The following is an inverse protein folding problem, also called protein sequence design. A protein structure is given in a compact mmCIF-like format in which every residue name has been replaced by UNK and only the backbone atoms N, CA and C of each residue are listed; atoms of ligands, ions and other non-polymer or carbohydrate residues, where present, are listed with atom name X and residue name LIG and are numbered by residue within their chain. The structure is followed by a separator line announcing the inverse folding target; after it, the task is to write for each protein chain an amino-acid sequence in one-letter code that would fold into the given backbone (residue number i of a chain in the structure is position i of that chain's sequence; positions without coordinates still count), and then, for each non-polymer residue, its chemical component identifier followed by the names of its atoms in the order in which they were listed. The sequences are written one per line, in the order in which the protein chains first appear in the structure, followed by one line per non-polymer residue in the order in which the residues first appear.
data_IF_046162252899
#
_entry.id   IF_046162252899
#
_cell.length_a   1.000
_cell.length_b   1.000
_cell.length_c   1.000
_cell.angle_alpha   90.00
_cell.angle_beta   90.00
_cell.angle_gamma   90.00
#
_symmetry.space_group_name_H-M   'P 1'
#
loop_
_entity.id
_entity.type
_entity.pdbx_description
1 polymer ?
#
# COMPACT_ATOMS: atom_id res chain seq x y z
N UNK A 1 -68.98 17.21 20.02
CA UNK A 1 -67.98 16.55 18.86
C UNK A 1 -66.65 15.68 19.22
N UNK A 2 -66.01 16.66 19.59
CA UNK A 2 -64.58 15.94 20.38
C UNK A 2 -64.49 14.82 21.19
N UNK A 3 -65.76 14.21 22.19
CA UNK A 3 -65.62 13.30 23.02
C UNK A 3 -65.96 12.25 22.06
N UNK A 4 -66.78 11.96 21.23
CA UNK A 4 -67.13 11.34 19.87
C UNK A 4 -66.05 10.75 19.33
N UNK A 5 -64.83 11.54 18.72
CA UNK A 5 -63.69 11.40 18.01
C UNK A 5 -62.68 11.06 18.80
N UNK A 6 -62.46 11.35 19.77
CA UNK A 6 -61.20 10.88 20.92
C UNK A 6 -61.27 9.42 21.16
N UNK A 7 -62.40 9.17 21.39
CA UNK A 7 -62.13 7.46 21.83
C UNK A 7 -61.93 6.72 20.71
N UNK A 8 -62.05 7.00 19.49
CA UNK A 8 -61.61 6.28 18.63
C UNK A 8 -60.26 6.10 18.53
N UNK A 9 -60.10 7.70 18.32
CA UNK A 9 -58.33 7.95 18.02
C UNK A 9 -57.58 7.50 19.28
N UNK A 10 -58.20 7.31 20.23
CA UNK A 10 -57.05 6.56 21.60
C UNK A 10 -56.98 5.30 21.17
N UNK A 11 -57.94 4.43 20.89
CA UNK A 11 -58.47 2.91 20.34
C UNK A 11 -57.43 2.41 19.53
N UNK A 12 -57.49 3.56 18.53
CA UNK A 12 -56.68 3.48 17.44
C UNK A 12 -55.24 3.89 18.04
N UNK A 13 -54.60 4.43 18.55
CA UNK A 13 -53.31 4.66 19.13
C UNK A 13 -52.63 3.74 20.04
N UNK A 14 -53.76 3.44 20.91
CA UNK A 14 -53.34 1.85 21.48
C UNK A 14 -53.33 0.94 20.71
N UNK A 15 -54.55 0.54 19.63
CA UNK A 15 -53.78 -0.67 18.92
C UNK A 15 -52.25 -0.38 18.19
N UNK A 16 -52.01 0.75 17.24
CA UNK A 16 -51.06 0.87 17.16
C UNK A 16 -49.51 0.73 18.16
N UNK A 17 -50.01 1.31 19.28
CA UNK A 17 -49.07 1.08 20.35
C UNK A 17 -48.63 -0.77 20.62
N UNK A 18 -49.62 -1.05 20.68
CA UNK A 18 -50.49 -2.56 20.79
C UNK A 18 -49.06 -3.31 19.93
N UNK A 19 -49.64 -2.71 18.34
CA UNK A 19 -49.32 -3.88 17.86
C UNK A 19 -47.59 -3.55 17.45
N UNK A 20 -47.20 -2.19 17.56
CA UNK A 20 -45.77 -1.51 18.17
C UNK A 20 -44.76 -2.77 19.31
N UNK A 21 -45.59 -2.85 20.19
CA UNK A 21 -45.23 -3.84 21.29
C UNK A 21 -45.15 -5.32 20.94
N UNK A 22 -46.42 -5.69 20.23
CA UNK A 22 -45.70 -7.09 19.54
C UNK A 22 -44.35 -7.32 18.71
N UNK A 23 -44.46 -6.63 17.61
CA UNK A 23 -43.50 -6.15 16.71
C UNK A 23 -42.22 -6.43 17.60
N UNK A 24 -41.87 -5.46 18.39
CA UNK A 24 -40.96 -5.64 19.07
C UNK A 24 -40.34 -6.90 20.02
N UNK A 25 -41.30 -7.67 20.35
CA UNK A 25 -41.26 -8.74 21.09
C UNK A 25 -40.84 -9.81 19.78
N UNK A 26 -41.46 -9.49 18.87
CA UNK A 26 -41.29 -10.17 17.60
C UNK A 26 -39.66 -9.95 17.39
N UNK A 27 -39.47 -9.23 16.85
CA UNK A 27 -37.76 -8.95 16.14
C UNK A 27 -37.32 -9.62 17.24
N UNK A 28 -37.29 -8.93 18.00
CA UNK A 28 -35.96 -9.23 19.42
C UNK A 28 -36.10 -10.85 19.52
N UNK A 29 -36.95 -11.75 19.56
CA UNK A 29 -36.52 -12.84 19.92
C UNK A 29 -36.19 -13.42 18.31
N UNK A 30 -36.48 -12.72 17.26
CA UNK A 30 -36.15 -13.53 15.66
C UNK A 30 -34.70 -12.98 15.59
N UNK A 31 -34.11 -11.71 16.12
CA UNK A 31 -32.58 -11.47 16.10
C UNK A 31 -31.60 -12.19 17.46
N UNK A 32 -32.35 -12.21 18.13
CA UNK A 32 -31.71 -13.35 19.41
C UNK A 32 -31.35 -14.35 18.43
N UNK A 33 -32.06 -15.53 18.45
CA UNK A 33 -32.06 -16.85 17.69
C UNK A 33 -31.47 -16.59 16.56
N UNK A 34 -31.32 -15.77 15.84
CA UNK A 34 -30.74 -15.71 14.98
C UNK A 34 -28.53 -15.61 15.58
N UNK A 35 -28.74 -14.49 16.26
CA UNK A 35 -27.09 -14.41 16.89
C UNK A 35 -26.54 -15.93 17.25
N UNK A 36 -27.52 -16.57 18.40
CA UNK A 36 -27.19 -17.30 19.43
C UNK A 36 -26.80 -18.60 18.30
N UNK A 37 -27.83 -18.86 17.56
CA UNK A 37 -27.42 -20.17 15.61
C UNK A 37 -25.77 -19.96 15.60
N UNK A 38 -25.66 -18.64 15.37
CA UNK A 38 -24.36 -18.55 15.18
C UNK A 38 -23.25 -18.18 16.40
N UNK A 39 -23.32 -19.28 17.56
CA UNK A 39 -21.81 -18.75 18.50
C UNK A 39 -22.63 -17.23 19.07
N UNK A 40 -22.76 -16.30 18.91
CA UNK A 40 -22.42 -14.60 18.95
C UNK A 40 -22.90 -14.47 20.47
N UNK A 41 -22.41 -14.42 21.65
CA UNK A 41 -22.47 -14.12 22.90
C UNK A 41 -22.31 -12.50 23.08
N UNK A 42 -23.41 -12.04 24.06
CA UNK A 42 -23.58 -10.58 24.31
C UNK A 42 -24.10 -10.51 25.30
N UNK A 43 -23.82 -9.30 26.31
CA UNK A 43 -24.44 -8.93 27.76
C UNK A 43 -25.60 -8.90 27.60
N UNK A 44 -26.32 -7.85 26.83
CA UNK A 44 -27.30 -6.77 27.13
C UNK A 44 -27.21 -6.50 25.01
N UNK A 45 -29.04 -6.91 25.39
CA UNK A 45 -29.50 -6.22 23.86
C UNK A 45 -30.48 -5.39 24.03
N UNK A 46 -30.92 -4.15 23.31
CA UNK A 46 -31.47 -2.58 23.90
C UNK A 46 -32.37 -2.85 22.21
N UNK A 47 -33.70 -2.70 22.22
CA UNK A 47 -34.33 -2.38 20.93
C UNK A 47 -35.35 -1.13 21.35
N UNK A 48 -34.99 -0.11 20.18
CA UNK A 48 -35.43 0.98 19.90
C UNK A 48 -36.12 1.02 18.62
N UNK A 49 -37.32 1.06 18.74
CA UNK A 49 -38.33 0.97 17.19
C UNK A 49 -38.61 2.43 16.94
N UNK A 50 -38.44 3.32 17.64
CA UNK A 50 -38.91 4.20 17.43
C UNK A 50 -37.51 6.09 18.09
N UNK A 51 -37.32 6.82 16.86
CA UNK A 51 -38.30 7.05 15.63
C UNK A 51 -37.28 6.58 14.38
N UNK A 52 -36.20 5.47 14.65
CA UNK A 52 -35.38 5.01 13.38
C UNK A 52 -35.26 3.72 14.69
N UNK A 53 -36.28 2.37 13.60
CA UNK A 53 -35.50 1.02 14.26
C UNK A 53 -34.23 0.50 14.64
N UNK A 54 -33.88 0.30 15.57
CA UNK A 54 -32.56 0.23 15.99
C UNK A 54 -32.57 -1.10 17.19
N UNK A 55 -31.28 -1.61 16.63
CA UNK A 55 -31.29 -2.86 17.88
C UNK A 55 -29.22 -2.32 18.29
N UNK A 56 -29.56 -2.23 19.50
CA UNK A 56 -27.81 -2.50 20.09
C UNK A 56 -27.22 -3.55 21.08
N UNK A 57 -26.41 -4.17 20.61
CA UNK A 57 -26.16 -5.56 21.33
C UNK A 57 -24.71 -4.61 21.97
N UNK A 58 -24.35 -5.03 23.43
CA UNK A 58 -23.27 -4.54 24.12
C UNK A 58 -22.42 -5.88 24.40
N UNK A 59 -21.03 -5.60 24.38
CA UNK A 59 -20.38 -6.63 24.56
C UNK A 59 -20.40 -7.69 24.23
N UNK A 60 -20.27 -7.46 22.69
CA UNK A 60 -20.69 -8.77 21.77
C UNK A 60 -19.40 -9.68 21.09
N UNK A 61 -19.46 -11.04 21.06
CA UNK A 61 -18.27 -11.60 20.93
C UNK A 61 -18.78 -12.84 20.51
N UNK A 62 -17.69 -13.49 19.38
CA UNK A 62 -17.60 -14.85 18.44
C UNK A 62 -16.56 -15.50 18.57
N UNK A 63 -16.27 -16.97 18.84
CA UNK A 63 -15.47 -17.48 18.22
C UNK A 63 -16.08 -18.35 16.86
N UNK A 64 -15.06 -18.23 15.80
CA UNK A 64 -15.55 -18.96 14.35
C UNK A 64 -15.22 -20.43 14.62
N UNK A 65 -13.36 -20.05 14.79
CA UNK A 65 -12.53 -21.22 14.96
C UNK A 65 -11.51 -20.95 15.68
N UNK A 66 -10.55 -21.80 16.23
CA UNK A 66 -9.54 -22.05 17.05
C UNK A 66 -8.46 -20.61 16.72
N UNK A 67 -8.99 -20.05 15.59
CA UNK A 67 -7.67 -18.67 15.71
C UNK A 67 -8.78 -17.52 15.41
N UNK A 68 -9.75 -17.44 14.97
CA UNK A 68 -10.85 -16.39 14.58
C UNK A 68 -11.95 -16.36 15.38
N UNK A 69 -11.70 -15.03 16.18
CA UNK A 69 -12.70 -14.72 16.72
C UNK A 69 -12.91 -13.11 17.09
N UNK A 70 -13.73 -12.33 17.21
CA UNK A 70 -14.18 -11.11 17.50
C UNK A 70 -14.74 -10.64 18.67
N UNK A 71 -14.17 -9.73 19.17
CA UNK A 71 -15.07 -8.89 20.41
C UNK A 71 -15.39 -6.91 20.08
N UNK A 72 -16.32 -7.03 20.47
CA UNK A 72 -17.03 -5.30 20.05
C UNK A 72 -17.44 -4.93 21.31
N UNK A 73 -17.65 -4.16 21.65
CA UNK A 73 -18.27 -3.13 22.90
C UNK A 73 -19.68 -2.91 22.48
N UNK A 74 -19.50 -2.38 21.48
CA UNK A 74 -21.45 -2.06 20.73
C UNK A 74 -20.98 -2.42 19.43
N UNK A 75 -22.20 -2.90 19.25
CA UNK A 75 -22.92 -3.00 18.18
C UNK A 75 -24.32 -2.25 17.74
N UNK A 76 -24.30 -1.66 16.94
CA UNK A 76 -25.34 -0.95 16.06
C UNK A 76 -26.16 -1.66 15.05
N UNK A 77 -27.24 -1.87 14.76
CA UNK A 77 -27.67 -2.31 13.79
C UNK A 77 -29.12 -1.43 13.49
N UNK A 78 -28.89 -0.68 12.64
CA UNK A 78 -30.12 0.36 12.52
C UNK A 78 -31.09 -0.84 10.91
N UNK A 79 -32.58 -0.58 11.23
CA UNK A 79 -33.47 -1.35 10.24
C UNK A 79 -34.00 -0.23 10.05
N UNK A 80 -34.76 -0.62 8.36
CA UNK A 80 -35.32 -0.53 7.36
C UNK A 80 -36.62 0.56 8.00
N UNK A 81 -37.26 1.77 8.60
CA UNK A 81 -38.46 2.02 8.79
C UNK A 81 -39.82 1.31 8.71
N UNK A 82 -40.11 1.43 7.14
CA UNK A 82 -41.53 0.82 7.35
C UNK A 82 -40.97 -0.94 6.91
N UNK A 83 -40.25 -1.36 6.31
CA UNK A 83 -39.94 -2.91 6.27
C UNK A 83 -40.13 -4.08 7.13
N UNK A 84 -39.70 -3.04 9.02
CA UNK A 84 -39.68 -3.59 10.13
C UNK A 84 -40.73 -3.96 10.60
N UNK A 85 -42.03 -2.63 9.99
CA UNK A 85 -43.13 -3.16 10.36
C UNK A 85 -44.00 -3.72 9.97
N UNK A 86 -43.46 -3.92 8.05
CA UNK A 86 -44.43 -5.31 7.77
C UNK A 86 -43.65 -6.49 7.93
N UNK A 87 -42.66 -6.96 8.36
CA UNK A 87 -42.02 -8.20 8.26
C UNK A 87 -41.22 -8.40 7.74
N UNK A 88 -40.66 -7.60 6.35
CA UNK A 88 -39.18 -7.82 5.51
C UNK A 88 -38.46 -6.67 6.39
N UNK A 89 -37.95 -7.22 7.36
CA UNK A 89 -37.11 -6.85 8.00
C UNK A 89 -35.52 -6.36 7.29
N UNK A 90 -35.11 -5.22 6.43
CA UNK A 90 -34.21 -4.73 5.72
C UNK A 90 -32.92 -4.56 6.91
N UNK A 91 -31.67 -4.69 7.01
CA UNK A 91 -30.37 -4.20 7.52
C UNK A 91 -30.04 -2.36 6.56
N UNK A 92 -30.27 -1.73 7.09
CA UNK A 92 -29.81 0.06 6.75
C UNK A 92 -28.13 0.01 6.65
N UNK A 93 -27.99 0.33 8.33
CA UNK A 93 -26.54 0.17 8.54
C UNK A 93 -25.98 -0.62 9.84
N UNK A 94 -24.68 -1.24 10.14
CA UNK A 94 -24.34 -1.83 11.24
C UNK A 94 -22.89 -1.14 11.24
N UNK A 95 -23.21 -0.50 12.88
CA UNK A 95 -21.71 -0.15 13.26
C UNK A 95 -21.49 -0.72 14.34
N UNK A 96 -19.94 -1.41 14.43
CA UNK A 96 -19.33 -2.23 15.41
C UNK A 96 -18.41 -1.40 16.03
N UNK A 97 -18.30 -0.95 17.45
CA UNK A 97 -17.54 0.24 17.90
C UNK A 97 -16.62 -0.52 18.69
N UNK A 98 -15.55 0.20 18.79
CA UNK A 98 -14.09 -0.27 19.81
C UNK A 98 -13.91 -1.95 19.87
N UNK A 99 -13.78 -2.85 18.57
CA UNK A 99 -13.11 -3.98 18.54
C UNK A 99 -12.40 -4.48 18.56
N UNK A 100 -12.15 -5.97 18.97
CA UNK A 100 -10.97 -6.31 18.29
C UNK A 100 -11.11 -7.34 17.39
N UNK A 101 -10.34 -7.72 16.92
CA UNK A 101 -9.99 -8.98 15.75
C UNK A 101 -9.20 -10.01 16.06
N UNK A 102 -8.74 -11.29 16.11
CA UNK A 102 -7.55 -11.97 16.53
C UNK A 102 -7.12 -12.45 14.98
N UNK A 103 -7.74 -12.65 13.92
CA UNK A 103 -7.25 -12.91 12.29
C UNK A 103 -8.04 -11.97 11.90
N UNK A 104 -7.39 -11.06 10.28
CA UNK A 104 -5.95 -10.67 11.46
C UNK A 104 -6.17 -9.97 12.65
N UNK A 105 -5.08 -9.67 13.12
CA UNK A 105 -5.11 -9.05 14.79
C UNK A 105 -5.06 -7.64 14.63
N UNK A 106 -6.46 -6.95 15.11
CA UNK A 106 -6.42 -6.03 14.68
C UNK A 106 -7.23 -5.20 16.08
N UNK A 107 -6.79 -4.23 16.51
CA UNK A 107 -7.68 -3.60 17.89
C UNK A 107 -8.23 -2.08 18.30
N UNK A 108 -8.66 -1.69 18.50
CA UNK A 108 -9.44 -0.26 18.52
C UNK A 108 -10.08 -0.49 17.29
N UNK A 109 -10.90 -1.19 17.05
CA UNK A 109 -11.67 -1.45 15.40
C UNK A 109 -13.05 -0.74 15.27
N UNK A 110 -12.90 0.29 14.82
CA UNK A 110 -14.29 0.58 14.37
C UNK A 110 -15.22 0.40 12.83
N UNK A 111 -15.89 -0.24 12.89
CA UNK A 111 -16.38 -0.61 11.16
C UNK A 111 -17.75 -0.29 11.30
N UNK A 112 -18.13 0.09 9.71
CA UNK A 112 -19.47 0.71 9.69
C UNK A 112 -19.86 -0.15 8.24
N UNK A 113 -20.59 -1.18 8.21
CA UNK A 113 -21.30 -1.51 6.98
C UNK A 113 -22.64 -1.10 6.59
N UNK A 114 -22.96 -0.95 5.77
CA UNK A 114 -24.09 -0.56 4.77
C UNK A 114 -24.08 -1.08 3.78
N UNK A 115 -25.39 -2.28 3.46
CA UNK A 115 -25.65 -2.99 2.65
C UNK A 115 -26.57 -2.45 1.69
N UNK A 116 -26.91 -2.73 0.90
CA UNK A 116 -27.51 -2.31 -0.76
C UNK A 116 -29.02 -3.31 -0.35
N UNK A 117 -29.37 -4.26 -0.16
CA UNK A 117 -30.25 -5.28 0.29
C UNK A 117 -29.88 -6.05 0.77
N UNK A 118 -29.74 -6.17 2.25
CA UNK A 118 -29.26 -7.33 3.15
C UNK A 118 -31.10 -7.43 3.97
N UNK A 119 -31.79 -8.56 3.89
CA UNK A 119 -32.55 -8.72 4.67
C UNK A 119 -32.45 -9.90 6.16
N UNK A 120 -33.02 -9.75 7.04
CA UNK A 120 -32.57 -10.59 8.32
C UNK A 120 -32.79 -12.20 8.18
N UNK A 121 -33.49 -12.50 7.31
CA UNK A 121 -33.72 -13.27 6.81
C UNK A 121 -32.47 -14.32 6.27
N UNK A 122 -31.69 -13.42 5.64
CA UNK A 122 -30.62 -13.44 4.78
C UNK A 122 -29.09 -14.20 5.36
N UNK A 123 -29.15 -13.30 6.79
CA UNK A 123 -28.15 -13.79 7.53
C UNK A 123 -27.36 -15.05 7.87
N UNK A 124 -28.28 -15.78 7.65
CA UNK A 124 -27.20 -17.27 8.02
C UNK A 124 -26.33 -17.42 6.49
N UNK A 125 -26.98 -17.00 5.47
CA UNK A 125 -26.39 -17.27 4.45
C UNK A 125 -25.23 -16.47 4.40
N UNK A 126 -24.69 -14.94 4.48
CA UNK A 126 -24.05 -14.21 5.03
C UNK A 126 -23.07 -15.32 5.76
N UNK A 127 -23.50 -15.33 7.04
CA UNK A 127 -22.90 -15.68 8.05
C UNK A 127 -21.97 -17.18 7.43
N UNK A 128 -22.63 -17.97 7.03
CA UNK A 128 -21.93 -19.50 6.02
C UNK A 128 -20.68 -18.76 5.14
N UNK A 129 -20.70 -17.86 4.56
CA UNK A 129 -20.01 -17.27 3.55
C UNK A 129 -18.98 -16.99 3.91
N UNK A 130 -18.35 -15.84 5.21
CA UNK A 130 -17.70 -15.62 6.20
C UNK A 130 -17.20 -16.80 6.84
N UNK A 131 -18.04 -17.76 7.08
CA UNK A 131 -17.37 -18.90 7.71
C UNK A 131 -16.52 -20.38 6.80
N UNK A 132 -17.08 -20.36 5.76
CA UNK A 132 -16.70 -21.45 4.45
C UNK A 132 -15.89 -21.03 3.71
N UNK A 133 -15.96 -19.35 3.41
CA UNK A 133 -15.21 -18.97 2.01
C UNK A 133 -15.89 -19.45 0.85
N UNK A 134 -16.77 -20.06 0.86
CA UNK A 134 -17.56 -20.59 -0.87
C UNK A 134 -18.97 -20.73 -0.40
N UNK A 135 -19.70 -20.12 -1.55
CA UNK A 135 -21.11 -20.28 -1.62
C UNK A 135 -20.90 -21.00 -2.72
N UNK A 136 -21.67 -21.62 -3.33
CA UNK A 136 -21.98 -22.22 -4.73
C UNK A 136 -22.21 -20.99 -5.65
N UNK A 137 -22.29 -21.62 -6.79
CA UNK A 137 -23.10 -20.35 -7.68
C UNK A 137 -23.51 -19.18 -7.25
N UNK A 138 -23.45 -17.91 -6.53
CA UNK A 138 -24.18 -17.34 -6.14
C UNK A 138 -24.80 -16.48 -7.40
N UNK A 139 -25.68 -16.43 -7.69
CA UNK A 139 -26.44 -15.58 -8.81
C UNK A 139 -25.93 -14.00 -8.25
N UNK A 140 -25.37 -13.40 -9.01
CA UNK A 140 -25.55 -11.49 -8.80
C UNK A 140 -26.79 -11.00 -8.12
N UNK A 141 -26.68 -10.52 -7.17
CA UNK A 141 -27.65 -9.81 -6.22
C UNK A 141 -27.30 -8.99 -5.70
N UNK A 142 -27.85 -8.00 -5.33
CA UNK A 142 -27.78 -6.71 -5.13
C UNK A 142 -27.41 -7.06 -3.26
N UNK A 143 -27.91 -8.24 -2.71
CA UNK A 143 -28.28 -8.39 -1.13
C UNK A 143 -26.86 -8.95 -0.66
N UNK A 144 -25.68 -9.09 -1.98
CA UNK A 144 -23.99 -9.24 -1.65
C UNK A 144 -23.24 -7.85 -1.73
N UNK A 145 -23.90 -6.74 -2.35
CA UNK A 145 -23.13 -5.08 -2.15
C UNK A 145 -23.00 -4.51 -0.88
N UNK A 146 -22.04 -4.03 -0.68
CA UNK A 146 -22.16 -3.68 0.97
C UNK A 146 -21.05 -2.29 0.55
N UNK A 147 -21.38 -1.14 0.97
CA UNK A 147 -20.30 0.41 1.44
C UNK A 147 -20.00 -0.85 2.98
N UNK A 148 -18.11 -0.39 2.56
CA UNK A 148 -17.84 -0.31 4.00
C UNK A 148 -16.86 1.05 5.06
N UNK A 149 -16.57 1.09 5.71
CA UNK A 149 -16.31 2.52 6.33
C UNK A 149 -14.90 1.72 7.88
N UNK A 150 -14.07 1.16 7.92
CA UNK A 150 -13.31 1.02 8.38
C UNK A 150 -11.74 1.63 9.25
N UNK A 151 -11.78 1.18 10.56
CA UNK A 151 -10.71 1.79 11.33
C UNK A 151 -10.30 1.12 12.31
N UNK A 152 -8.91 1.15 12.50
CA UNK A 152 -8.15 0.20 13.26
C UNK A 152 -6.71 0.20 13.36
N UNK A 153 -6.11 -1.00 14.28
CA UNK A 153 -5.22 -0.78 14.78
C UNK A 153 -4.29 -2.29 14.70
N UNK A 154 -3.19 -2.35 13.85
CA UNK A 154 -2.70 -3.51 13.96
C UNK A 154 -2.07 -4.47 14.68
N UNK A 155 -1.00 -5.14 14.83
CA UNK A 155 -0.78 -5.53 15.71
C UNK A 155 0.78 -4.87 16.14
N UNK A 156 1.44 -4.13 15.67
CA UNK A 156 2.12 -3.56 15.78
C UNK A 156 2.21 -1.80 15.87
N UNK A 157 0.61 -2.06 16.18
CA UNK A 157 -0.04 -0.63 16.44
C UNK A 157 0.21 1.02 15.38
N UNK A 158 0.24 0.29 13.62
CA UNK A 158 -0.02 0.95 12.66
C UNK A 158 -1.52 0.86 12.40
N UNK A 159 -1.82 2.58 12.32
CA UNK A 159 -3.62 2.83 11.94
C UNK A 159 -3.84 3.01 10.78
N UNK A 160 -4.86 1.85 10.50
CA UNK A 160 -5.46 1.83 9.23
C UNK A 160 -7.02 2.51 9.45
N UNK A 161 -7.29 3.15 8.03
CA UNK A 161 -8.46 3.53 7.75
C UNK A 161 -8.85 3.79 6.40
N UNK A 162 -9.74 2.12 5.59
CA UNK A 162 -10.57 2.25 4.23
C UNK A 162 -11.43 2.37 4.18
N UNK A 163 -12.17 2.91 2.88
CA UNK A 163 -13.46 2.90 2.65
C UNK A 163 -13.67 2.67 1.44
N UNK A 164 -14.72 2.06 0.88
CA UNK A 164 -15.36 1.79 -0.59
C UNK A 164 -16.26 0.96 -0.49
N UNK A 165 -16.82 0.69 -1.65
CA UNK A 165 -17.44 -0.36 -2.00
C UNK A 165 -17.33 -2.03 -2.39
N UNK A 166 -18.27 -2.84 -1.65
CA UNK A 166 -17.70 -4.46 -2.23
C UNK A 166 -18.33 -4.90 -2.06
N UNK A 167 -18.30 -5.85 -3.28
CA UNK A 167 -19.10 -6.62 -3.85
C UNK A 167 -18.85 -8.22 -4.08
N UNK A 168 -19.33 -9.34 -3.52
CA UNK A 168 -18.94 -10.35 -3.35
C UNK A 168 -19.75 -11.16 -4.88
N UNK A 169 -19.08 -11.86 -5.74
CA UNK A 169 -19.71 -12.45 -6.79
C UNK A 169 -18.93 -14.06 -6.82
N UNK A 170 -19.87 -14.61 -6.13
CA UNK A 170 -19.07 -16.38 -5.99
C UNK A 170 -17.73 -16.02 -5.47
N UNK A 171 -16.33 -16.73 -6.10
CA UNK A 171 -15.15 -16.59 -5.50
C UNK A 171 -14.48 -15.18 -6.11
N UNK A 172 -15.12 -14.04 -6.69
CA UNK A 172 -14.67 -12.92 -7.19
C UNK A 172 -15.33 -11.78 -5.91
N UNK A 173 -13.95 -11.02 -5.41
CA UNK A 173 -14.77 -10.12 -4.86
C UNK A 173 -14.53 -8.09 -5.41
N UNK A 174 -15.66 -7.86 -5.60
CA UNK A 174 -15.24 -6.50 -6.65
C UNK A 174 -15.19 -5.49 -5.43
N UNK A 175 -14.02 -4.55 -5.79
CA UNK A 175 -13.80 -3.40 -4.88
C UNK A 175 -14.59 -2.06 -5.80
N UNK A 176 -14.83 -1.10 -5.60
CA UNK A 176 -14.97 -0.15 -6.23
C UNK A 176 -15.09 1.11 -5.60
N UNK A 177 -14.45 2.25 -5.98
CA UNK A 177 -14.22 3.61 -5.43
C UNK A 177 -13.14 3.28 -3.73
N UNK A 178 -12.77 2.36 -3.44
CA UNK A 178 -11.94 1.76 -1.97
C UNK A 178 -10.66 2.45 -1.76
N UNK A 179 -10.84 3.66 -0.85
CA UNK A 179 -9.45 4.09 -0.47
C UNK A 179 -9.06 2.96 0.85
N UNK A 180 -7.45 3.65 0.96
CA UNK A 180 -7.01 2.87 2.03
C UNK A 180 -5.83 4.12 2.44
N UNK A 181 -5.91 4.69 3.86
CA UNK A 181 -5.05 5.59 4.75
C UNK A 181 -4.25 4.76 5.51
N UNK A 182 -2.86 4.30 5.62
CA UNK A 182 -1.91 3.90 6.91
C UNK A 182 -0.90 4.51 7.25
N UNK A 183 -1.68 4.94 8.57
CA UNK A 183 -0.59 5.62 9.32
C UNK A 183 0.62 4.42 10.44
N UNK A 184 1.63 4.41 9.87
CA UNK A 184 3.12 3.43 10.42
C UNK A 184 3.14 4.55 12.06
N UNK A 185 3.35 3.05 12.46
CA UNK A 185 3.71 3.82 14.38
C UNK A 185 5.15 4.43 14.15
N UNK A 186 5.73 3.59 13.23
CA UNK A 186 7.53 3.98 12.84
C UNK A 186 7.71 4.08 11.57
N UNK A 187 8.47 4.77 10.96
CA UNK A 187 8.66 5.35 9.72
C UNK A 187 9.16 3.97 8.96
N UNK A 188 9.04 3.64 7.67
CA UNK A 188 9.41 2.50 6.68
C UNK A 188 10.94 3.05 6.62
N UNK A 189 10.78 4.74 5.95
CA UNK A 189 12.06 5.03 5.56
C UNK A 189 11.75 6.21 5.93
N UNK A 190 13.08 7.21 6.07
CA UNK A 190 13.05 8.72 6.63
C UNK A 190 11.93 9.11 7.43
N UNK A 191 11.42 9.94 7.20
CA UNK A 191 9.76 10.63 8.47
C UNK A 191 9.12 10.32 8.13
N UNK A 192 9.04 9.89 7.01
CA UNK A 192 7.29 9.02 6.20
C UNK A 192 6.91 8.32 6.68
N UNK A 193 5.56 8.49 7.37
CA UNK A 193 4.73 7.60 8.01
C UNK A 193 2.97 7.28 7.48
N UNK A 194 3.03 8.15 6.80
CA UNK A 194 1.16 8.27 5.73
C UNK A 194 0.94 7.90 4.53
N UNK A 195 0.92 6.69 4.30
CA UNK A 195 0.49 6.43 2.75
C UNK A 195 -1.00 6.18 2.64
N UNK A 196 -1.41 6.87 1.45
CA UNK A 196 -2.62 6.89 1.07
C UNK A 196 -2.46 5.76 -0.38
N UNK A 197 -3.91 5.04 -0.82
CA UNK A 197 -3.67 4.25 -1.52
C UNK A 197 -5.77 4.57 -2.40
N UNK A 198 -5.82 4.75 -2.97
CA UNK A 198 -7.16 4.55 -4.26
C UNK A 198 -7.50 3.58 -5.20
N UNK A 199 -8.43 2.85 -5.08
CA UNK A 199 -8.25 2.21 -6.54
C UNK A 199 -10.22 2.71 -6.88
N UNK A 200 -10.10 2.98 -8.22
CA UNK A 200 -11.67 3.26 -8.92
C UNK A 200 -12.67 1.96 -8.71
N UNK A 201 -11.53 0.83 -9.15
CA UNK A 201 -12.10 -0.30 -9.57
C UNK A 201 -11.28 -1.23 -9.26
N UNK A 202 -11.59 -2.68 -8.56
CA UNK A 202 -10.99 -3.88 -8.05
C UNK A 202 -11.42 -4.59 -8.51
N UNK A 203 -10.84 -6.25 -8.83
CA UNK A 203 -11.83 -7.24 -8.95
C UNK A 203 -10.48 -8.15 -7.55
N UNK A 204 -10.60 -9.08 -7.15
CA UNK A 204 -9.47 -10.02 -6.26
C UNK A 204 -10.47 -11.34 -6.38
N UNK A 205 -9.83 -12.76 -7.45
CA UNK A 205 -10.35 -13.71 -7.86
C UNK A 205 -9.66 -14.71 -7.26
N UNK A 206 -10.76 -15.81 -6.56
CA UNK A 206 -9.72 -16.72 -5.50
C UNK A 206 -9.90 -17.84 -6.47
N UNK A 207 -8.74 -18.91 -6.62
CA UNK A 207 -8.93 -20.21 -8.37
C UNK A 207 -8.96 -21.04 -7.19
N UNK A 208 -9.44 -22.10 -7.49
CA UNK A 208 -9.73 -23.44 -6.77
C UNK A 208 -8.21 -24.13 -6.37
N UNK A 209 -7.30 -23.94 -6.88
CA UNK A 209 -5.95 -24.20 -6.22
C UNK A 209 -5.21 -23.12 -5.46
N UNK A 210 -6.38 -22.20 -5.22
CA UNK A 210 -5.81 -21.74 -3.92
C UNK A 210 -4.91 -20.19 -4.84
N UNK A 211 -4.91 -19.79 -5.79
CA UNK A 211 -3.96 -19.01 -6.71
C UNK A 211 -5.10 -17.71 -6.39
N UNK A 212 -4.74 -16.76 -6.14
CA UNK A 212 -5.34 -15.35 -6.09
C UNK A 212 -4.79 -14.24 -7.44
N UNK A 213 -6.14 -13.75 -7.84
CA UNK A 213 -5.74 -12.68 -9.18
C UNK A 213 -6.14 -11.25 -8.36
N UNK A 214 -5.86 -10.33 -8.35
CA UNK A 214 -5.79 -9.03 -7.98
C UNK A 214 -5.83 -8.23 -9.95
N UNK A 215 -6.68 -7.71 -9.99
CA UNK A 215 -6.93 -6.87 -11.11
C UNK A 215 -7.34 -5.25 -10.13
N UNK A 216 -6.44 -4.31 -10.49
CA UNK A 216 -7.08 -3.35 -9.81
C UNK A 216 -7.15 -2.18 -11.00
N UNK A 217 -7.76 -1.52 -11.34
CA UNK A 217 -8.03 0.16 -12.31
C UNK A 217 -8.28 1.40 -11.53
N UNK A 218 -6.78 2.16 -12.28
CA UNK A 218 -6.97 3.89 -11.72
C UNK A 218 -6.34 3.36 -10.24
N UNK A 219 -5.07 2.34 -9.81
CA UNK A 219 -4.48 2.45 -8.42
C UNK A 219 -3.92 4.03 -7.76
N UNK A 220 -4.37 5.09 -7.28
CA UNK A 220 -3.50 6.09 -6.70
C UNK A 220 -2.43 5.41 -5.77
N UNK A 221 -1.47 5.40 -5.75
CA UNK A 221 -0.67 5.24 -4.22
C UNK A 221 -0.03 6.88 -4.07
N UNK A 222 -0.38 6.88 -3.25
CA UNK A 222 0.07 8.49 -2.92
C UNK A 222 -0.65 9.74 -4.03
N UNK A 223 0.14 10.24 -4.42
CA UNK A 223 0.11 10.90 -5.68
C UNK A 223 0.20 10.59 -6.99
N UNK A 224 0.95 9.79 -7.43
CA UNK A 224 1.00 8.45 -8.24
C UNK A 224 -0.02 7.52 -8.72
N UNK A 225 -0.12 7.73 -9.85
CA UNK A 225 -1.33 7.11 -10.72
C UNK A 225 -0.57 5.64 -11.86
N UNK A 226 -1.26 4.68 -11.10
CA UNK A 226 -1.08 3.33 -11.96
C UNK A 226 -2.65 2.58 -12.22
N UNK A 227 -2.51 2.84 -13.72
CA UNK A 227 -3.86 3.09 -14.33
C UNK A 227 -4.26 1.20 -14.69
N UNK A 228 -3.54 0.48 -14.18
CA UNK A 228 -4.10 -0.86 -14.53
C UNK A 228 -2.58 -1.65 -13.64
N UNK A 229 -3.20 -2.81 -12.61
CA UNK A 229 -2.25 -3.61 -11.98
C UNK A 229 -3.10 -4.93 -12.22
N UNK A 230 -2.30 -5.65 -12.63
CA UNK A 230 -2.71 -7.42 -12.82
C UNK A 230 -1.66 -8.14 -11.41
N UNK A 231 -2.02 -8.16 -10.78
CA UNK A 231 -1.14 -8.58 -8.87
C UNK A 231 -1.42 -10.45 -9.07
N UNK A 232 -0.86 -11.62 -9.13
CA UNK A 232 -1.09 -12.66 -9.74
C UNK A 232 -0.64 -13.47 -8.41
N UNK A 233 -1.07 -13.51 -7.47
CA UNK A 233 -0.71 -14.48 -5.75
C UNK A 233 -0.50 -15.99 -5.82
N UNK A 234 0.75 -16.79 -6.38
CA UNK A 234 1.11 -18.51 -6.48
C UNK A 234 0.98 -18.77 -5.67
N UNK A 235 1.05 -19.77 -4.73
CA UNK A 235 1.44 -20.41 -3.75
C UNK A 235 1.96 -21.91 -3.88
N UNK A 236 3.48 -21.82 -3.99
CA UNK A 236 4.41 -23.09 -4.11
C UNK A 236 5.14 -23.61 -3.81
N UNK A 237 4.55 -24.72 -2.59
CA UNK A 237 5.46 -25.80 -1.85
C UNK A 237 5.66 -24.92 -0.49
N UNK A 238 6.12 -23.71 -0.60
CA UNK A 238 6.53 -22.70 0.45
C UNK A 238 6.78 -21.12 0.30
N UNK A 239 6.71 -21.17 -1.15
CA UNK A 239 6.66 -19.73 -1.47
C UNK A 239 5.31 -19.08 -1.66
N UNK A 240 5.59 -17.32 -1.71
CA UNK A 240 4.56 -16.67 -2.44
C UNK A 240 5.33 -16.19 -3.46
N UNK A 241 4.81 -15.85 -4.74
CA UNK A 241 5.29 -15.23 -5.61
C UNK A 241 3.85 -14.90 -6.13
N UNK A 242 4.38 -13.11 -6.39
CA UNK A 242 3.63 -12.16 -6.88
C UNK A 242 4.36 -11.59 -8.09
N UNK A 243 3.19 -11.65 -8.77
CA UNK A 243 3.56 -10.88 -10.01
C UNK A 243 2.76 -9.25 -10.10
N UNK A 244 3.29 -8.19 -9.97
CA UNK A 244 2.82 -7.40 -11.10
C UNK A 244 3.02 -7.00 -12.22
N UNK A 245 1.83 -6.48 -13.09
CA UNK A 245 2.00 -6.37 -14.52
C UNK A 245 1.23 -4.49 -14.57
N UNK A 246 2.03 -3.92 -14.86
CA UNK A 246 0.96 -2.34 -15.14
C UNK A 246 1.20 -2.73 -16.84
N UNK A 247 0.49 -0.89 -17.01
CA UNK A 247 -0.11 -1.06 -19.06
C UNK A 247 1.03 -0.86 -19.39
N UNK A 248 2.31 -0.89 -19.38
CA UNK A 248 2.88 -0.38 -20.09
C UNK A 248 4.02 -2.16 -20.15
N UNK A 249 3.38 -3.10 -19.64
CA UNK A 249 3.69 -4.44 -19.43
C UNK A 249 5.21 -4.72 -18.50
N UNK A 250 5.88 -3.32 -18.08
CA UNK A 250 6.74 -3.77 -17.11
C UNK A 250 5.99 -4.41 -15.73
N UNK A 251 7.28 -4.97 -15.49
CA UNK A 251 6.87 -5.99 -14.03
C UNK A 251 7.70 -5.74 -12.79
N UNK A 252 7.19 -6.40 -11.83
CA UNK A 252 7.61 -6.72 -10.45
C UNK A 252 7.18 -8.22 -10.39
N UNK A 253 8.67 -9.02 -9.56
CA UNK A 253 8.24 -10.55 -9.06
C UNK A 253 8.78 -10.21 -8.08
N UNK A 254 7.80 -10.86 -7.33
CA UNK A 254 8.32 -10.55 -5.99
C UNK A 254 8.33 -12.49 -5.37
N UNK A 255 9.30 -13.03 -4.86
CA UNK A 255 9.43 -14.65 -4.47
C UNK A 255 10.04 -14.14 -2.58
N UNK A 256 8.68 -15.13 -2.01
CA UNK A 256 8.82 -14.83 -0.83
C UNK A 256 9.36 -16.29 -0.18
N UNK A 257 10.47 -16.61 0.46
CA UNK A 257 11.31 -17.72 0.31
C UNK A 257 11.24 -18.42 1.56
N UNK A 258 10.78 -18.01 2.39
CA UNK A 258 10.43 -18.50 4.35
C UNK A 258 9.97 -17.24 5.38
N UNK A 259 9.03 -17.85 5.48
CA UNK A 259 8.49 -17.16 6.91
C UNK A 259 9.05 -18.04 8.35
N UNK A 260 10.52 -18.39 8.80
CA UNK A 260 10.67 -18.59 9.95
C UNK A 260 10.09 -18.14 10.70
N UNK A 261 9.42 -19.00 11.77
CA UNK A 261 8.67 -18.36 12.75
C UNK A 261 8.30 -17.13 13.59
N UNK A 262 7.76 -16.19 12.85
CA UNK A 262 7.51 -15.20 13.09
C UNK A 262 8.47 -13.96 13.58
N UNK A 263 9.38 -14.10 12.58
CA UNK A 263 10.49 -12.63 12.80
C UNK A 263 11.88 -13.25 11.91
N UNK A 264 11.68 -13.59 10.75
CA UNK A 264 12.86 -13.17 9.55
C UNK A 264 12.50 -13.98 8.50
N UNK A 265 12.51 -13.45 7.47
CA UNK A 265 12.25 -13.69 6.30
C UNK A 265 12.85 -13.23 5.19
N UNK A 266 13.05 -14.10 4.02
CA UNK A 266 14.09 -13.90 3.18
C UNK A 266 13.06 -13.53 1.19
N UNK A 267 13.06 -12.11 1.09
CA UNK A 267 12.65 -12.17 -0.19
C UNK A 267 13.56 -11.66 -1.33
N UNK A 268 13.05 -12.30 -2.63
CA UNK A 268 13.84 -11.82 -3.59
C UNK A 268 12.61 -11.13 -4.44
N UNK A 269 13.13 -9.83 -5.39
CA UNK A 269 12.33 -9.04 -5.74
C UNK A 269 13.40 -8.37 -6.88
N UNK A 270 12.78 -8.71 -8.19
CA UNK A 270 13.00 -8.29 -8.94
C UNK A 270 12.10 -7.36 -10.04
N UNK A 271 12.36 -6.41 -10.94
CA UNK A 271 11.63 -5.71 -11.80
C UNK A 271 11.90 -5.63 -13.21
N UNK A 272 11.14 -5.08 -14.07
CA UNK A 272 11.88 -4.70 -15.26
C UNK A 272 11.19 -3.95 -16.13
N UNK A 273 11.79 -2.57 -16.55
CA UNK A 273 11.03 -1.80 -17.25
C UNK A 273 10.48 -0.92 -16.13
N UNK A 274 10.72 -0.68 -15.63
CA UNK A 274 9.81 0.48 -14.09
C UNK A 274 9.81 1.97 -14.54
N UNK A 275 9.29 2.14 -14.35
CA UNK A 275 9.33 3.93 -14.45
C UNK A 275 10.29 4.64 -13.27
N UNK A 276 11.27 4.97 -12.72
CA UNK A 276 11.88 5.22 -11.94
C UNK A 276 11.11 6.82 -11.10
N UNK A 277 10.68 7.70 -11.71
CA UNK A 277 10.18 8.77 -11.05
C UNK A 277 8.75 8.20 -10.79
N UNK A 278 8.04 7.03 -11.09
CA UNK A 278 6.47 6.97 -10.46
C UNK A 278 6.92 6.38 -9.44
N UNK A 279 7.56 5.66 -9.15
CA UNK A 279 8.01 4.73 -8.32
C UNK A 279 8.63 5.64 -6.82
N UNK A 280 9.33 5.82 -7.20
CA UNK A 280 10.41 7.60 -6.14
C UNK A 280 8.70 8.55 -5.79
N UNK A 281 7.80 8.30 -6.88
CA UNK A 281 7.02 9.24 -5.94
C UNK A 281 5.91 8.40 -5.52
N UNK A 282 5.23 7.30 -5.51
CA UNK A 282 4.79 6.55 -4.66
C UNK A 282 5.27 5.92 -3.50
N UNK A 283 6.90 6.07 -3.50
CA UNK A 283 7.40 5.69 -2.36
C UNK A 283 7.70 6.99 -1.46
N UNK A 284 7.30 8.00 -2.20
CA UNK A 284 7.57 9.78 -1.56
C UNK A 284 9.21 9.74 -1.14
N UNK A 285 10.18 9.21 -1.95
CA UNK A 285 11.47 9.34 -1.89
C UNK A 285 11.67 10.55 -3.17
N UNK A 286 12.50 11.65 -2.90
CA UNK A 286 13.27 12.46 -3.65
C UNK A 286 13.66 12.17 -4.98
N UNK A 287 12.91 12.95 -6.19
CA UNK A 287 13.11 12.52 -7.43
C UNK A 287 14.86 12.65 -8.18
N UNK A 288 15.40 12.02 -7.40
CA UNK A 288 17.21 12.28 -7.63
C UNK A 288 17.26 11.83 -8.58
N UNK A 289 16.86 10.58 -9.42
CA UNK A 289 16.81 10.28 -10.65
C UNK A 289 15.79 9.73 -11.60
N UNK A 290 15.76 9.49 -12.83
CA UNK A 290 14.70 9.57 -13.68
C UNK A 290 15.55 8.24 -15.12
N UNK A 291 14.33 7.91 -15.54
CA UNK A 291 14.85 6.24 -16.46
C UNK A 291 13.34 5.34 -16.62
N UNK A 292 14.26 4.29 -16.79
CA UNK A 292 13.40 3.05 -17.01
C UNK A 292 13.96 2.05 -16.55
N UNK A 293 14.05 1.39 -15.11
CA UNK A 293 14.83 0.40 -14.55
C UNK A 293 14.95 -0.92 -14.71
N UNK A 294 15.43 -1.66 -14.56
CA UNK A 294 15.65 -3.21 -14.55
C UNK A 294 16.41 -3.26 -13.05
N UNK A 295 15.63 -4.00 -12.40
CA UNK A 295 16.75 -4.41 -10.84
C UNK A 295 16.05 -5.61 -10.44
N UNK A 296 17.03 -6.11 -9.50
CA UNK A 296 17.01 -7.35 -8.76
C UNK A 296 17.74 -7.26 -7.51
N UNK A 297 16.60 -7.53 -6.09
CA UNK A 297 17.41 -7.57 -5.05
C UNK A 297 16.76 -8.69 -4.11
N UNK A 298 17.60 -8.80 -2.81
CA UNK A 298 17.23 -9.89 -1.95
C UNK A 298 17.46 -8.75 -0.70
N UNK A 299 16.08 -9.33 -0.13
CA UNK A 299 16.29 -8.72 1.33
C UNK A 299 15.65 -9.66 2.19
N UNK A 300 16.64 -9.54 3.38
CA UNK A 300 16.61 -10.12 4.73
C UNK A 300 15.17 -9.09 5.60
N UNK A 301 14.38 -9.76 6.20
CA UNK A 301 13.66 -8.81 7.16
C UNK A 301 13.65 -9.60 8.39
N UNK A 302 14.00 -8.64 9.70
CA UNK A 302 14.07 -9.33 10.69
C UNK A 302 12.91 -8.72 11.29
N UNK A 303 11.74 -8.79 12.44
CA UNK A 303 10.47 -8.27 12.65
C UNK A 303 9.65 -6.91 11.97
N UNK A 304 9.61 -7.35 10.70
CA UNK A 304 9.28 -6.62 9.20
C UNK A 304 10.08 -5.30 8.87
N UNK A 305 11.59 -4.90 9.62
CA UNK A 305 12.30 -4.06 8.99
C UNK A 305 13.14 -5.10 7.83
N UNK A 306 13.84 -4.06 6.78
CA UNK A 306 14.73 -4.63 6.37
C UNK A 306 15.96 -4.84 7.55
N UNK A 307 16.17 -5.98 7.31
CA UNK A 307 17.51 -5.89 8.13
C UNK A 307 19.07 -5.71 7.66
N UNK A 308 19.19 -6.48 6.35
CA UNK A 308 20.11 -6.42 5.37
C UNK A 308 19.29 -6.94 4.25
N UNK A 309 19.88 -6.22 3.34
CA UNK A 309 19.96 -6.38 1.57
C UNK A 309 20.97 -6.01 0.39
N UNK A 310 20.61 -6.98 -0.39
CA UNK A 310 21.88 -6.38 -1.83
C UNK A 310 20.54 -6.21 -2.98
N UNK A 311 20.83 -5.06 -3.84
CA UNK A 311 20.28 -4.84 -4.96
C UNK A 311 21.49 -4.81 -6.15
N UNK A 312 20.82 -5.16 -7.12
CA UNK A 312 21.72 -4.43 -8.81
C UNK A 312 20.48 -3.69 -9.04
N UNK A 313 20.89 -3.03 -9.95
CA UNK A 313 20.06 -1.96 -10.69
C UNK A 313 20.78 -1.52 -12.06
N UNK A 314 19.74 -1.72 -13.07
CA UNK A 314 19.99 -0.45 -14.57
C UNK A 314 19.24 0.19 -14.93
N UNK A 315 19.56 1.28 -15.32
CA UNK A 315 18.90 2.25 -15.87
C UNK A 315 19.36 2.72 -17.00
N UNK A 316 18.21 3.13 -17.89
CA UNK A 316 18.39 3.38 -19.17
C UNK A 316 18.01 4.63 -19.47
N UNK A 317 18.64 5.96 -20.31
CA UNK A 317 18.37 6.65 -20.68
C UNK A 317 17.69 7.93 -19.94
N UNK A 318 18.51 7.64 -19.20
CA UNK A 318 17.80 8.45 -17.78
C UNK A 318 18.80 9.93 -17.49
N UNK A 319 17.95 10.78 -16.04
CA UNK A 319 18.27 11.81 -15.71
C UNK A 319 18.39 12.00 -14.40
N UNK A 320 20.26 12.52 -14.41
CA UNK A 320 20.14 13.00 -12.84
C UNK A 320 19.48 14.33 -12.42
N UNK A 321 18.61 14.01 -11.80
CA UNK A 321 17.31 15.69 -11.35
C UNK A 321 18.50 16.67 -10.97
N UNK A 322 18.43 18.21 -10.79
CA UNK A 322 18.70 18.93 -10.23
C UNK A 322 20.84 18.48 -10.35
N UNK A 323 21.55 17.58 -11.12
CA UNK A 323 22.36 17.76 -10.86
C UNK A 323 23.23 18.21 -12.42
N UNK A 324 24.14 18.96 -12.65
CA UNK A 324 24.93 19.56 -13.94
C UNK A 324 26.22 18.77 -13.83
N UNK A 325 26.02 17.90 -13.94
CA UNK A 325 27.53 16.57 -14.08
C UNK A 325 28.18 17.82 -15.42
N UNK A 326 28.11 18.17 -16.12
CA UNK A 326 28.55 18.76 -17.64
C UNK A 326 29.10 20.14 -16.91
N UNK A 327 28.52 21.27 -15.99
CA UNK A 327 28.59 22.46 -15.56
C UNK A 327 29.65 22.46 -14.25
N UNK A 328 30.01 20.80 -13.59
CA UNK A 328 31.22 20.57 -12.46
C UNK A 328 32.12 20.45 -13.76
N UNK A 329 31.97 19.25 -14.90
CA UNK A 329 33.00 19.27 -15.38
C UNK A 329 34.06 19.98 -16.36
N UNK A 330 32.96 21.10 -17.08
CA UNK A 330 33.02 21.89 -17.99
C UNK A 330 34.75 22.96 -17.53
N UNK A 331 34.94 23.10 -16.42
CA UNK A 331 36.36 23.94 -16.21
C UNK A 331 37.34 22.88 -16.01
N UNK A 332 37.22 21.46 -15.94
CA UNK A 332 38.24 20.94 -15.64
C UNK A 332 38.76 19.55 -16.13
N UNK A 333 37.65 19.47 -17.12
CA UNK A 333 37.61 18.59 -18.09
C UNK A 333 37.64 18.93 -19.24
N UNK A 334 38.73 18.39 -20.35
CA UNK A 334 39.10 18.77 -21.89
C UNK A 334 37.87 18.54 -22.80
N UNK A 335 36.69 18.90 -22.20
CA UNK A 335 35.64 18.38 -23.68
C UNK A 335 34.64 19.28 -24.32
N UNK A 336 34.09 18.72 -25.07
CA UNK A 336 33.70 19.48 -26.16
C UNK A 336 32.30 19.44 -26.31
N UNK A 337 31.60 20.57 -25.70
CA UNK A 337 29.85 20.67 -25.71
C UNK A 337 29.43 21.78 -25.84
N UNK A 338 28.17 22.04 -26.11
CA UNK A 338 27.35 23.43 -26.43
C UNK A 338 26.96 24.64 -24.95
N UNK A 339 27.54 25.52 -24.92
CA UNK A 339 27.07 26.22 -23.71
C UNK A 339 25.73 26.42 -23.51
N UNK A 340 24.82 25.91 -24.03
CA UNK A 340 23.54 25.95 -23.93
C UNK A 340 22.90 25.08 -22.90
N UNK A 341 23.59 23.71 -22.80
CA UNK A 341 23.41 22.98 -21.78
C UNK A 341 23.95 23.46 -21.09
N UNK A 342 24.54 24.43 -20.36
CA UNK A 342 25.22 24.66 -19.37
C UNK A 342 23.97 25.24 -18.32
N UNK A 343 23.12 25.69 -18.90
CA UNK A 343 21.70 26.32 -18.61
C UNK A 343 20.84 25.45 -17.70
N UNK A 344 20.97 24.21 -17.84
CA UNK A 344 19.94 22.86 -17.59
C UNK A 344 21.00 22.91 -16.24
N UNK A 345 19.81 22.38 -15.63
CA UNK A 345 20.29 22.08 -14.31
C UNK A 345 20.18 20.27 -13.75
N UNK A 346 20.04 19.67 -14.82
CA UNK A 346 20.23 18.20 -14.92
C UNK A 346 21.16 17.71 -15.99
N UNK A 347 21.47 16.32 -15.87
CA UNK A 347 22.53 15.93 -16.51
C UNK A 347 22.00 14.23 -16.59
N UNK A 348 21.92 14.30 -18.43
CA UNK A 348 21.34 12.85 -19.30
C UNK A 348 22.33 12.06 -19.04
N UNK A 349 22.25 10.58 -19.23
CA UNK A 349 22.85 9.44 -19.06
C UNK A 349 22.25 8.29 -19.98
N UNK A 350 23.43 8.01 -20.71
CA UNK A 350 22.90 6.77 -21.66
C UNK A 350 22.11 5.29 -20.73
N UNK A 351 23.19 4.98 -19.76
CA UNK A 351 23.45 4.10 -19.09
C UNK A 351 23.35 4.39 -17.50
N UNK A 352 23.58 3.77 -16.26
CA UNK A 352 23.59 4.04 -15.01
C UNK A 352 23.37 2.46 -14.35
N UNK A 353 24.04 1.97 -14.02
CA UNK A 353 24.23 0.82 -13.26
C UNK A 353 24.82 1.03 -12.05
N UNK A 354 24.31 0.13 -10.83
CA UNK A 354 24.83 0.29 -9.34
C UNK A 354 24.33 -1.13 -8.70
N UNK A 355 25.32 -0.97 -7.88
CA UNK A 355 25.45 -2.31 -6.93
C UNK A 355 25.51 -1.59 -5.62
N UNK A 356 24.22 -1.98 -4.86
CA UNK A 356 23.35 -1.61 -3.46
C UNK A 356 23.76 -2.91 -2.15
N UNK A 357 24.31 -2.30 -0.84
CA UNK A 357 23.57 -3.63 0.20
C UNK A 357 23.05 -2.54 1.32
N UNK A 358 21.91 -3.07 1.58
CA UNK A 358 21.06 -2.85 2.44
C UNK A 358 21.30 -2.61 4.08
N UNK A 359 21.34 -1.71 4.88
CA UNK A 359 21.42 -1.96 6.23
C UNK A 359 20.12 -0.98 7.04
N UNK A 360 19.59 -1.28 8.25
CA UNK A 360 18.92 -1.01 9.19
C UNK A 360 18.29 0.79 8.62
N UNK A 361 19.86 1.31 8.93
CA UNK A 361 19.95 2.84 8.52
C UNK A 361 20.75 3.15 7.78
N UNK A 362 21.07 2.13 6.43
CA UNK A 362 22.34 2.74 5.35
C UNK A 362 22.24 2.18 4.27
N UNK A 363 21.98 2.95 3.21
CA UNK A 363 22.19 1.98 1.87
C UNK A 363 23.78 2.34 1.40
N UNK A 364 24.61 1.35 1.41
CA UNK A 364 26.24 1.53 1.09
C UNK A 364 25.55 0.87 -0.75
N UNK A 365 26.09 2.17 -1.26
CA UNK A 365 26.63 1.95 -2.81
C UNK A 365 27.83 1.63 -3.04
N UNK A 366 27.59 0.08 -3.41
CA UNK A 366 29.08 -0.51 -3.38
C UNK A 366 30.15 -1.00 -5.01
N UNK A 367 28.87 -0.25 -5.58
CA UNK A 367 29.88 0.12 -6.72
C UNK A 367 28.53 1.02 -7.35
N UNK A 368 28.75 2.27 -7.94
CA UNK A 368 28.04 2.93 -9.70
C UNK A 368 28.54 2.94 -10.66
N UNK A 369 28.20 2.95 -11.43
CA UNK A 369 28.39 3.16 -13.13
C UNK A 369 28.20 3.66 -13.92
N UNK A 370 28.54 5.10 -14.63
CA UNK A 370 27.23 5.39 -15.63
C UNK A 370 27.82 6.31 -16.87
N UNK A 371 27.61 6.34 -18.10
CA UNK A 371 27.69 6.64 -18.91
C UNK A 371 26.70 7.17 -19.59
N UNK A 372 27.42 8.76 -20.13
CA UNK A 372 26.79 9.39 -20.96
C UNK A 372 27.79 9.33 -22.58
N UNK A 373 27.20 9.78 -23.70
CA UNK A 373 28.32 10.65 -25.12
C UNK A 373 29.84 11.25 -24.66
N UNK A 374 29.68 11.69 -23.47
CA UNK A 374 30.63 12.64 -23.58
C UNK A 374 31.98 12.25 -21.70
N UNK A 375 31.04 11.53 -21.25
CA UNK A 375 31.72 11.18 -19.65
C UNK A 375 31.30 9.75 -19.59
N UNK A 376 32.06 9.38 -18.79
CA UNK A 376 32.09 8.03 -18.05
C UNK A 376 32.18 8.42 -16.46
N UNK A 377 31.02 8.10 -15.58
CA UNK A 377 30.92 7.91 -14.15
C UNK A 377 31.85 6.71 -13.43
N UNK A 378 32.27 6.59 -12.57
CA UNK A 378 31.96 5.83 -12.10
C UNK A 378 32.59 6.06 -10.10
N UNK A 379 31.78 5.20 -9.10
CA UNK A 379 32.01 5.73 -7.51
C UNK A 379 31.35 4.58 -6.59
N UNK A 380 31.72 5.15 -5.51
CA UNK A 380 30.93 4.36 -4.78
C UNK A 380 30.66 5.32 -3.63
N UNK A 381 29.67 5.09 -2.48
CA UNK A 381 28.96 6.06 -1.19
C UNK A 381 28.14 5.15 -0.48
N UNK A 382 27.79 6.43 0.81
CA UNK A 382 26.86 5.57 1.71
C UNK A 382 25.90 6.56 1.07
N UNK A 383 24.27 6.03 2.06
CA UNK A 383 23.02 7.33 2.18
C UNK A 383 22.68 7.29 3.44
N UNK A 384 22.44 8.00 4.42
CA UNK A 384 22.11 7.43 6.00
C UNK A 384 20.45 7.59 5.62
N UNK A 385 19.78 6.80 5.80
CA UNK A 385 18.49 6.64 5.14
C UNK A 385 17.16 7.26 6.38
N UNK A 386 17.62 7.93 7.48
CA UNK A 386 16.90 8.44 8.37
C UNK A 386 16.77 9.94 8.02
N UNK A 387 17.85 10.84 7.90
CA UNK A 387 18.06 12.18 7.46
C UNK A 387 18.09 12.47 5.52
N UNK A 388 17.77 11.06 4.52
CA UNK A 388 18.22 11.10 3.31
C UNK A 388 19.62 11.69 2.83
N UNK A 389 20.34 12.02 3.59
CA UNK A 389 22.08 12.12 3.18
C UNK A 389 22.59 11.21 2.73
N UNK A 390 23.91 12.12 2.04
CA UNK A 390 24.50 11.36 0.64
C UNK A 390 26.00 11.58 1.06
N UNK A 391 26.72 10.61 0.82
CA UNK A 391 28.57 10.59 0.76
C UNK A 391 28.63 9.87 -0.22
N UNK A 392 28.59 10.48 -1.52
CA UNK A 392 29.39 9.49 -2.61
C UNK A 392 30.75 10.52 -3.05
N UNK A 393 31.65 9.30 -3.96
CA UNK A 393 32.72 9.50 -4.41
C UNK A 393 32.45 8.93 -5.70
N UNK A 394 32.85 10.15 -6.65
CA UNK A 394 32.93 9.74 -7.96
C UNK A 394 34.37 10.09 -8.71
N UNK A 395 34.31 9.19 -9.91
CA UNK A 395 35.59 9.72 -10.32
C UNK A 395 34.81 9.67 -12.10
N UNK A 396 34.62 10.80 -12.41
CA UNK A 396 34.43 11.42 -14.03
C UNK A 396 35.87 11.31 -14.42
N UNK A 397 35.05 10.91 -16.08
CA UNK A 397 36.79 10.57 -17.15
C UNK A 397 35.61 10.63 -18.47
N UNK A 398 36.95 11.64 -19.33
CA UNK A 398 36.23 12.35 -20.79
C UNK A 398 36.15 10.52 -21.24
N UNK A 399 35.07 10.81 -22.27
CA UNK A 399 35.24 9.12 -23.04
C UNK A 399 35.87 9.57 -24.20
N UNK A 400 36.67 10.67 -24.85
CA UNK A 400 37.73 10.73 -25.43
C UNK A 400 38.59 9.95 -25.62
N UNK A 401 39.84 9.41 -26.28
CA UNK A 401 40.61 8.68 -26.03
C UNK A 401 41.67 9.71 -25.41
N UNK A 402 42.08 10.25 -26.33
CA UNK A 402 43.28 11.24 -25.78
C UNK A 402 43.48 11.54 -24.19
N UNK A 403 41.99 11.71 -23.82
CA UNK A 403 41.47 11.67 -22.23
C UNK A 403 41.14 11.05 -21.07
N UNK A 404 41.32 9.77 -22.16
CA UNK A 404 40.76 8.21 -20.70
C UNK A 404 41.61 7.89 -19.52
N UNK A 405 42.61 8.69 -19.60
CA UNK A 405 43.69 8.45 -18.43
C UNK A 405 43.58 9.86 -17.06
N UNK A 406 42.50 10.58 -17.63
CA UNK A 406 42.38 11.65 -16.92
C UNK A 406 41.05 11.35 -15.88
N UNK A 407 41.34 10.80 -14.34
CA UNK A 407 40.09 10.89 -13.88
C UNK A 407 40.03 12.04 -12.72
N UNK A 408 38.61 12.86 -12.57
CA UNK A 408 38.53 14.24 -11.83
C UNK A 408 37.56 13.56 -10.34
N UNK A 409 38.68 12.72 -9.64
CA UNK A 409 37.49 12.58 -8.68
C UNK A 409 36.57 14.02 -7.59
N UNK A 410 35.57 13.42 -7.53
CA UNK A 410 34.25 14.33 -7.23
C UNK A 410 33.90 13.84 -5.60
N UNK A 411 33.42 14.49 -4.45
CA UNK A 411 32.96 14.19 -3.64
C UNK A 411 31.20 15.20 -3.47
N UNK A 412 30.69 14.00 -3.39
CA UNK A 412 28.91 14.50 -3.20
C UNK A 412 28.54 14.42 -1.66
N UNK A 413 28.36 15.22 -0.91
CA UNK A 413 27.84 15.00 0.02
C UNK A 413 26.91 16.08 0.84
N UNK A 414 26.09 15.69 2.46
CA UNK A 414 24.89 16.48 2.74
C UNK A 414 23.68 15.61 1.76
N UNK A 415 22.49 16.85 1.81
CA UNK A 415 21.42 16.68 1.46
C UNK A 415 21.24 16.04 -0.14
N UNK A 416 20.95 14.33 -0.46
CA UNK A 416 21.01 13.60 -1.83
C UNK A 416 20.27 13.92 -2.28
N UNK A 417 19.25 14.95 -1.76
CA UNK A 417 17.95 15.92 -3.37
C UNK A 417 19.15 17.01 -3.93
N UNK A 418 19.99 17.74 -3.11
CA UNK A 418 20.57 18.86 -3.41
C UNK A 418 22.20 18.55 -3.07
N UNK A 419 23.07 17.84 -3.34
CA UNK A 419 23.90 17.87 -2.68
C UNK A 419 25.18 19.00 -2.65
N UNK A 420 25.92 19.29 -1.59
CA UNK A 420 27.15 19.65 -2.07
C UNK A 420 28.29 18.86 -2.65
N UNK A 421 29.48 19.68 -3.15
CA UNK A 421 30.55 18.74 -3.69
C UNK A 421 31.87 19.56 -3.48
N UNK A 422 32.77 18.69 -3.70
CA UNK A 422 34.09 19.24 -3.65
C UNK A 422 35.17 18.08 -4.54
N UNK A 423 35.74 19.00 -4.77
CA UNK A 423 37.13 18.23 -5.92
C UNK A 423 38.21 17.58 -5.25
N UNK A 424 37.83 16.59 -5.16
CA UNK A 424 39.26 15.53 -4.55
C UNK A 424 40.60 15.71 -5.44
N UNK A 425 41.46 16.44 -4.31
CA UNK A 425 42.68 16.94 -5.16
C UNK A 425 44.02 15.74 -4.30
N UNK A 426 43.69 14.70 -5.04
CA UNK A 426 44.64 14.00 -4.31
C UNK A 426 46.07 13.33 -4.95
N UNK A 427 46.90 13.04 -4.56
CA UNK A 427 48.49 12.76 -5.44
C UNK A 427 48.23 12.03 -6.39
N UNK A 428 47.15 11.27 -6.77
CA UNK A 428 47.12 11.02 -8.32
C UNK A 428 46.63 12.07 -9.07
N UNK A 429 46.31 12.95 -8.81
CA UNK A 429 45.17 14.00 -9.73
C UNK A 429 46.38 14.59 -10.02
N UNK A 430 46.91 15.19 -9.05
CA UNK A 430 48.28 15.78 -9.42
C UNK A 430 49.13 15.34 -10.37
N UNK A 431 49.61 13.74 -10.36
CA UNK A 431 50.77 13.14 -11.22
C UNK A 431 50.09 13.48 -12.52
N UNK A 432 48.35 12.95 -12.55
CA UNK A 432 47.93 12.96 -14.09
C UNK A 432 48.26 14.46 -14.30
N UNK A 433 47.72 15.37 -14.30
CA UNK A 433 47.79 16.79 -14.59
C UNK A 433 49.65 16.86 -15.20
N UNK A 434 50.29 16.22 -13.74
CA UNK A 434 52.16 16.82 -14.47
C UNK A 434 52.32 16.02 -15.36
N UNK A 435 51.85 14.47 -15.53
CA UNK A 435 52.21 13.95 -16.70
C UNK A 435 51.45 14.69 -17.98
N UNK A 436 50.25 14.71 -17.93
CA UNK A 436 49.32 15.55 -19.15
C UNK A 436 50.05 17.05 -19.54
N UNK A 437 50.67 17.65 -18.53
CA UNK A 437 51.07 18.69 -18.92
C UNK A 437 52.46 18.40 -19.65
N UNK A 438 53.32 17.57 -19.13
CA UNK A 438 54.91 17.26 -19.97
C UNK A 438 54.13 16.38 -21.15
N UNK A 439 53.45 15.24 -21.40
CA UNK A 439 52.87 15.35 -22.91
C UNK A 439 52.57 16.58 -23.74
N UNK A 440 51.80 17.72 -23.34
CA UNK A 440 51.51 18.99 -24.14
C UNK A 440 52.68 19.90 -24.31
N UNK A 441 53.63 19.92 -23.42
CA UNK A 441 54.80 20.74 -23.29
C UNK A 441 56.35 20.19 -23.96
N UNK A 442 55.74 18.71 -24.48
CA UNK A 442 57.19 18.42 -24.96
C UNK A 442 57.21 18.00 -26.50
N UNK A 443 56.41 19.12 -27.06
CA UNK A 443 56.77 19.77 -28.52
C UNK A 443 57.34 20.55 -28.62
#
# INVERSE_FOLDING_TARGET
MWRRIALPCVLFIIAIFSVIYIQETRLERQFVQALQKQNVQFEDVDFQLFPIPKITLQNASAQFDKERSFFFEKINVELSPLAAFIGKVRLEQIELQRGKLTKPNFSEVNLTIKPTALYLKDLPDVVKYFQTGCTGEVEMSDKWRYFVDFEGKDKYRNHLKSSGEIAFNGPDTEFKNFSLNLDLYQPLYADDKQFYFKLDQGILSTHKDGHKVLLSYNLHINDELFTYINASFIREEKDLLLYLLNNNKAFIKINLLSFYADRSGLVLVSGKDLDVNKWLNALKLPQILSGKVDFDAELAFFEQRINQGKAHFTIQNGEFSGLNILSIVSNHLPINYDPAQLQNANSAFERLEGKLRWEPTRLWIDELFGEDKRIRLSGRGIVELPDVTCDITLELKAQEEKYRKFGLPIRFFDQCAAPQYEILLNGNLREQIRDFLKEKFRR
#
